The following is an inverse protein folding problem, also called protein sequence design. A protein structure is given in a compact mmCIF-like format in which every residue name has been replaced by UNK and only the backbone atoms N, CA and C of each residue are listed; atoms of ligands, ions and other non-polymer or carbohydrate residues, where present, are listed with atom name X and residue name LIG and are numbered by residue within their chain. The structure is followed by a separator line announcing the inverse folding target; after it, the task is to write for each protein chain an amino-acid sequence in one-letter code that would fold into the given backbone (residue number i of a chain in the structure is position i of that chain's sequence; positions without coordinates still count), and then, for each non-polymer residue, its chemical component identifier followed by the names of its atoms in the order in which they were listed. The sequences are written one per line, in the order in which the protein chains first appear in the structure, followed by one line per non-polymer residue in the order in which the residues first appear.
data_IF_608856585514
#
_entry.id   IF_608856585514
#
_cell.length_a   1.000
_cell.length_b   1.000
_cell.length_c   1.000
_cell.angle_alpha   90.00
_cell.angle_beta   90.00
_cell.angle_gamma   90.00
#
_symmetry.space_group_name_H-M   'P 1'
#
loop_
_entity.id
_entity.type
_entity.pdbx_description
1 polymer ?
#
# COMPACT_ATOMS: atom_id res chain seq x y z
N UNK A 1 -65.31 -1.59 35.06
CA UNK A 1 -64.26 -2.15 35.02
C UNK A 1 -63.95 -3.39 33.80
N UNK A 2 -64.74 -2.40 32.78
CA UNK A 2 -64.35 -3.12 31.71
C UNK A 2 -63.97 -2.51 30.46
N UNK A 3 -63.52 -0.84 30.40
CA UNK A 3 -63.19 -0.10 29.77
C UNK A 3 -61.48 -0.18 29.63
N UNK A 4 -60.86 -1.06 30.59
CA UNK A 4 -59.39 -1.16 30.65
C UNK A 4 -58.40 -1.94 29.73
N UNK A 5 -59.41 -3.30 29.06
CA UNK A 5 -59.01 -4.49 28.20
C UNK A 5 -58.83 -4.27 27.09
N UNK A 6 -59.34 -3.72 26.38
CA UNK A 6 -59.87 -3.72 24.92
C UNK A 6 -58.26 -2.70 24.63
N UNK A 7 -57.87 -1.66 25.40
CA UNK A 7 -56.93 -0.56 24.73
C UNK A 7 -55.72 -1.80 25.12
N UNK A 8 -55.36 -2.80 25.80
CA UNK A 8 -53.96 -3.20 26.35
C UNK A 8 -54.10 -4.51 25.27
N UNK A 9 -55.03 -4.76 24.58
CA UNK A 9 -55.28 -5.86 23.54
C UNK A 9 -54.69 -4.92 22.01
N UNK A 10 -54.99 -3.63 21.46
CA UNK A 10 -54.99 -3.80 20.52
C UNK A 10 -53.33 -2.30 20.90
N UNK A 11 -53.06 -2.04 22.07
CA UNK A 11 -51.33 -1.85 22.16
C UNK A 11 -50.41 -2.51 22.06
N UNK A 12 -50.87 -4.36 22.31
CA UNK A 12 -49.84 -5.59 22.08
C UNK A 12 -49.82 -5.29 20.55
N UNK A 13 -51.39 -5.40 19.90
CA UNK A 13 -50.71 -6.01 18.59
C UNK A 13 -49.96 -4.40 17.59
N UNK A 14 -50.12 -3.66 17.82
CA UNK A 14 -49.29 -2.38 17.56
C UNK A 14 -47.88 -2.84 18.02
N UNK A 15 -47.81 -3.13 19.12
CA UNK A 15 -45.97 -3.12 19.38
C UNK A 15 -45.38 -4.67 18.15
N UNK A 16 -46.45 -5.38 18.32
CA UNK A 16 -46.02 -6.70 17.45
C UNK A 16 -45.57 -6.34 16.36
N UNK A 17 -47.04 -5.81 15.18
CA UNK A 17 -46.08 -5.11 13.79
C UNK A 17 -45.30 -4.26 14.09
N UNK A 18 -45.17 -3.02 14.51
CA UNK A 18 -44.01 -2.40 15.48
C UNK A 18 -42.31 -3.57 15.17
N UNK A 19 -42.21 -4.30 16.10
CA UNK A 19 -41.45 -5.06 15.96
C UNK A 19 -41.01 -5.62 14.71
N UNK A 20 -41.91 -5.99 13.94
CA UNK A 20 -41.74 -7.05 12.27
C UNK A 20 -40.64 -5.71 11.52
N UNK A 21 -41.70 -4.49 11.68
CA UNK A 21 -41.06 -3.38 10.79
C UNK A 21 -40.01 -3.05 10.97
N UNK A 22 -39.74 -3.17 12.09
CA UNK A 22 -38.15 -2.77 13.24
C UNK A 22 -37.15 -4.05 12.35
N UNK A 23 -37.34 -5.36 12.53
CA UNK A 23 -36.93 -6.02 12.11
C UNK A 23 -36.69 -6.29 10.45
N UNK A 24 -37.36 -5.89 9.65
CA UNK A 24 -37.49 -5.90 8.52
C UNK A 24 -36.47 -4.59 7.77
N UNK A 25 -36.85 -3.98 8.56
CA UNK A 25 -35.45 -2.31 8.61
C UNK A 25 -33.85 -2.82 9.06
N UNK A 26 -34.05 -3.48 10.26
CA UNK A 26 -32.86 -4.03 10.26
C UNK A 26 -32.42 -5.10 9.53
N UNK A 27 -33.02 -6.11 8.84
CA UNK A 27 -32.10 -6.64 7.74
C UNK A 27 -32.05 -5.90 6.57
N UNK A 28 -32.76 -5.09 6.15
CA UNK A 28 -32.34 -4.03 5.07
C UNK A 28 -31.08 -3.75 4.90
N UNK A 29 -31.13 -2.59 6.34
CA UNK A 29 -29.81 -1.74 6.63
C UNK A 29 -28.32 -2.90 6.47
N UNK A 30 -28.69 -4.14 7.43
CA UNK A 30 -27.47 -5.15 7.41
C UNK A 30 -27.34 -5.54 5.99
N UNK A 31 -27.86 -6.18 5.20
CA UNK A 31 -27.34 -6.20 3.82
C UNK A 31 -26.77 -4.78 3.23
N UNK A 32 -27.04 -3.99 3.30
CA UNK A 32 -25.78 -2.93 2.97
C UNK A 32 -25.15 -2.59 3.78
N UNK A 33 -24.90 -3.03 4.91
CA UNK A 33 -23.93 -2.54 5.40
C UNK A 33 -22.47 -3.63 4.99
N UNK A 34 -23.17 -5.16 4.92
CA UNK A 34 -22.24 -6.09 4.25
C UNK A 34 -22.07 -5.74 2.84
N UNK A 35 -22.67 -5.35 1.84
CA UNK A 35 -22.35 -4.59 0.81
C UNK A 35 -21.21 -4.04 1.17
N UNK A 36 -21.35 -2.81 1.99
CA UNK A 36 -20.41 -1.50 1.81
C UNK A 36 -19.28 -1.92 2.60
N UNK A 37 -19.13 -2.81 3.74
CA UNK A 37 -18.10 -3.43 4.11
C UNK A 37 -16.65 -4.17 3.17
N UNK A 38 -17.89 -5.01 2.47
CA UNK A 38 -17.01 -5.58 1.49
C UNK A 38 -16.02 -4.70 0.40
N UNK A 39 -16.95 -3.88 -0.12
CA UNK A 39 -16.17 -3.08 -0.92
C UNK A 39 -14.99 -1.94 -0.18
N UNK A 40 -15.58 -1.76 1.30
CA UNK A 40 -14.32 -0.63 2.11
C UNK A 40 -13.28 -1.63 1.93
N UNK A 41 -12.92 -2.81 2.38
CA UNK A 41 -12.21 -3.89 2.54
C UNK A 41 -11.18 -3.70 1.57
N UNK A 42 -11.73 -3.87 0.29
CA UNK A 42 -11.50 -3.99 -0.90
C UNK A 42 -10.26 -2.60 -1.58
N UNK A 43 -11.23 -1.46 -1.30
CA UNK A 43 -10.47 0.06 -1.22
C UNK A 43 -9.29 -0.16 -0.57
N UNK A 44 -9.55 -0.15 0.77
CA UNK A 44 -8.27 -0.15 2.13
C UNK A 44 -7.31 -1.20 1.10
N UNK A 45 -7.54 -2.51 0.90
CA UNK A 45 -6.52 -3.19 0.33
C UNK A 45 -5.74 -2.63 -1.08
N UNK A 46 -6.27 -1.99 -1.59
CA UNK A 46 -5.90 -1.21 -3.08
C UNK A 46 -5.34 0.05 -2.14
N UNK A 47 -5.74 0.68 -1.66
CA UNK A 47 -4.94 2.14 -0.56
C UNK A 47 -3.73 1.74 -0.22
N UNK A 48 -3.53 0.49 0.49
CA UNK A 48 -2.66 0.13 0.86
C UNK A 48 -1.26 -0.79 0.15
N UNK A 49 -1.60 -1.33 -1.13
CA UNK A 49 -0.86 -1.68 -2.11
C UNK A 49 -0.22 -0.51 -2.94
N UNK A 50 -1.40 0.30 -2.95
CA UNK A 50 -1.03 1.66 -4.19
C UNK A 50 0.03 2.65 -2.78
N UNK A 51 0.04 2.85 -2.31
CA UNK A 51 1.20 3.29 -0.66
C UNK A 51 2.63 2.91 -0.98
N UNK A 52 2.81 1.56 -0.86
CA UNK A 52 3.87 0.84 -1.48
C UNK A 52 4.44 1.01 -2.58
N UNK A 53 3.54 0.78 -3.63
CA UNK A 53 3.89 1.22 -5.07
C UNK A 53 4.38 2.81 -4.68
N UNK A 54 3.55 3.58 -4.40
CA UNK A 54 4.07 4.76 -4.76
C UNK A 54 5.36 5.00 -3.58
N UNK A 55 6.13 4.06 -2.60
CA UNK A 55 7.16 4.38 -2.32
C UNK A 55 8.28 4.01 -3.13
N UNK A 56 8.43 3.31 -3.63
CA UNK A 56 9.29 3.22 -4.66
C UNK A 56 9.19 4.03 -6.15
N UNK A 57 8.11 4.41 -6.33
CA UNK A 57 8.05 5.41 -7.58
C UNK A 57 8.45 6.71 -7.06
N UNK A 58 8.09 7.19 -5.71
CA UNK A 58 9.03 8.48 -4.83
C UNK A 58 10.96 8.28 -5.07
N UNK A 59 11.25 6.99 -4.57
CA UNK A 59 12.74 6.41 -4.19
C UNK A 59 13.06 6.70 -5.77
N UNK A 60 12.71 6.43 -7.07
CA UNK A 60 13.08 6.10 -8.44
C UNK A 60 12.48 7.82 -8.85
N UNK A 61 12.53 8.45 -8.54
CA UNK A 61 12.12 10.03 -8.35
C UNK A 61 13.17 11.11 -8.00
N UNK A 62 13.56 10.23 -6.77
CA UNK A 62 14.95 10.55 -5.93
C UNK A 62 15.97 10.35 -6.72
N UNK A 63 16.17 9.40 -7.20
CA UNK A 63 17.20 8.97 -8.53
C UNK A 63 17.56 10.08 -9.24
N UNK A 64 16.71 9.47 -10.01
CA UNK A 64 16.61 10.20 -11.22
C UNK A 64 16.51 11.85 -11.15
N UNK A 65 16.21 12.63 -10.26
CA UNK A 65 16.32 13.54 -9.61
C UNK A 65 18.01 13.90 -9.01
N UNK A 66 19.12 13.25 -9.19
CA UNK A 66 20.00 13.03 -7.93
C UNK A 66 19.67 13.55 -6.67
N UNK A 67 18.33 13.75 -6.56
CA UNK A 67 18.27 14.11 -4.67
C UNK A 67 18.19 12.91 -3.70
N UNK A 68 18.67 11.73 -4.17
CA UNK A 68 18.90 10.53 -2.96
C UNK A 68 19.69 11.03 -1.82
N UNK A 69 18.93 11.07 -1.08
CA UNK A 69 19.29 11.15 0.64
C UNK A 69 19.45 9.80 1.74
N UNK A 70 19.62 9.75 2.72
CA UNK A 70 19.75 9.27 3.86
C UNK A 70 18.11 9.12 4.31
N UNK A 71 17.35 10.40 4.48
CA UNK A 71 16.01 10.48 4.80
C UNK A 71 14.95 10.13 3.72
N UNK A 72 15.61 9.90 2.53
CA UNK A 72 14.51 9.34 1.18
C UNK A 72 14.81 8.09 1.80
N UNK A 73 16.01 7.28 1.92
CA UNK A 73 15.86 6.17 1.94
C UNK A 73 14.75 5.90 2.85
N UNK A 74 15.09 6.06 4.37
CA UNK A 74 14.21 5.73 5.50
C UNK A 74 13.11 6.37 5.01
N UNK A 75 12.44 7.40 4.42
CA UNK A 75 11.07 7.17 3.86
C UNK A 75 10.43 5.92 3.29
N UNK A 76 11.53 5.38 2.34
CA UNK A 76 11.05 4.38 1.28
C UNK A 76 10.81 3.02 2.26
N UNK A 77 11.86 2.78 3.23
CA UNK A 77 11.54 1.70 3.73
C UNK A 77 10.16 2.06 5.17
N UNK A 78 10.05 2.89 5.42
CA UNK A 78 8.37 3.10 6.31
C UNK A 78 7.62 3.00 6.16
N UNK A 79 7.62 3.43 4.23
CA UNK A 79 6.33 3.39 3.45
C UNK A 79 6.27 2.08 2.92
N UNK A 80 7.30 0.96 3.07
CA UNK A 80 7.80 -0.42 1.93
C UNK A 80 7.39 -1.20 3.24
N UNK A 81 7.34 -1.16 4.74
CA UNK A 81 7.50 -2.27 5.93
C UNK A 81 6.44 -3.11 5.29
N UNK A 82 5.25 -2.88 5.33
CA UNK A 82 4.35 -3.73 4.76
C UNK A 82 4.24 -4.64 3.41
N UNK A 83 5.16 -4.40 2.58
CA UNK A 83 5.33 -4.76 1.62
C UNK A 83 4.91 -6.60 1.42
N UNK A 84 5.81 -7.05 2.27
CA UNK A 84 5.55 -8.42 3.17
C UNK A 84 4.25 -8.84 3.00
N UNK A 85 3.51 -8.42 3.37
CA UNK A 85 1.94 -8.83 3.53
C UNK A 85 1.07 -8.74 2.40
N UNK A 86 1.44 -7.45 1.89
CA UNK A 86 0.85 -7.00 0.60
C UNK A 86 0.97 -7.53 -1.12
N UNK A 87 2.07 -7.76 -1.14
CA UNK A 87 2.55 -8.75 -1.90
C UNK A 87 3.45 -9.73 -2.18
N UNK A 88 3.56 -10.75 -3.34
CA UNK A 88 4.33 -11.83 -3.27
C UNK A 88 5.96 -11.44 -3.36
N UNK A 89 6.67 -12.60 -3.39
CA UNK A 89 8.26 -12.87 -3.71
C UNK A 89 8.64 -12.06 -4.51
N UNK A 90 7.85 -12.16 -5.71
CA UNK A 90 8.62 -11.13 -7.00
C UNK A 90 8.63 -9.90 -6.93
N UNK A 91 7.97 -8.80 -6.26
CA UNK A 91 7.54 -7.57 -5.99
C UNK A 91 8.96 -7.34 -4.70
N UNK A 92 8.43 -8.17 -3.75
CA UNK A 92 9.61 -8.12 -2.68
C UNK A 92 10.88 -8.23 -2.89
N UNK A 93 11.41 -8.94 -4.04
CA UNK A 93 12.83 -9.18 -4.31
C UNK A 93 13.06 -8.19 -5.65
N UNK A 94 12.15 -7.66 -6.47
CA UNK A 94 11.88 -6.49 -6.64
C UNK A 94 12.67 -5.12 -5.84
N UNK A 95 12.00 -4.80 -4.82
CA UNK A 95 12.25 -3.78 -4.30
C UNK A 95 13.44 -3.95 -3.88
N UNK A 96 13.91 -5.19 -3.25
CA UNK A 96 15.09 -5.58 -2.57
C UNK A 96 16.29 -5.02 -3.58
N UNK A 97 16.22 -5.44 -4.81
CA UNK A 97 17.35 -5.09 -5.76
C UNK A 97 17.18 -3.09 -5.79
N UNK A 98 15.73 -2.76 -5.98
CA UNK A 98 15.63 -1.50 -5.74
C UNK A 98 16.87 -0.70 -4.63
N UNK A 99 16.22 -1.03 -3.71
CA UNK A 99 17.17 -0.88 -2.11
C UNK A 99 18.41 -0.73 -2.53
N UNK A 100 19.62 -2.04 -2.73
CA UNK A 100 20.85 -2.40 -3.25
C UNK A 100 21.26 -1.16 -3.85
N UNK A 101 20.44 -0.99 -5.07
CA UNK A 101 21.01 0.15 -5.48
C UNK A 101 21.05 1.36 -5.20
N UNK A 102 19.83 1.88 -4.88
CA UNK A 102 20.18 2.92 -3.74
C UNK A 102 20.73 3.18 -2.93
N UNK A 103 21.10 1.98 -2.16
CA UNK A 103 22.42 2.22 -1.49
C UNK A 103 23.62 2.22 -1.66
N UNK A 104 23.95 1.72 -3.10
CA UNK A 104 25.38 2.05 -4.14
C UNK A 104 25.32 3.21 -4.41
N UNK A 105 24.63 4.88 -4.27
CA UNK A 105 24.40 5.50 -4.68
C UNK A 105 24.72 6.25 -3.89
N UNK A 106 24.01 6.22 -2.61
CA UNK A 106 24.31 6.70 -1.32
C UNK A 106 25.70 6.74 -1.18
N UNK A 107 26.12 4.96 -0.57
CA UNK A 107 27.64 5.26 -0.74
C UNK A 107 28.35 5.58 -1.55
N UNK A 108 28.41 5.57 -2.53
CA UNK A 108 29.46 6.52 -3.33
C UNK A 108 29.14 7.88 -3.30
N UNK A 109 28.54 8.88 -2.88
CA UNK A 109 27.85 9.97 -2.07
C UNK A 109 28.83 10.42 -0.98
N UNK A 110 28.64 9.45 -0.46
CA UNK A 110 29.32 9.45 1.13
C UNK A 110 30.71 9.51 1.08
N UNK A 111 31.35 8.45 -0.22
CA UNK A 111 32.80 7.90 -0.08
C UNK A 111 33.55 9.38 -0.83
N UNK A 112 32.81 10.34 -1.43
CA UNK A 112 33.00 10.83 -2.42
C UNK A 112 32.96 12.38 -1.31
N UNK A 113 32.38 12.32 -0.28
CA UNK A 113 32.63 13.37 0.85
C UNK A 113 33.89 13.60 1.28
N UNK A 114 34.13 15.23 0.75
CA UNK A 114 35.96 15.57 1.38
C UNK A 114 36.06 15.73 3.04
N UNK A 115 34.94 15.48 3.31
CA UNK A 115 35.07 15.38 5.08
C UNK A 115 35.42 13.57 5.48
N UNK A 116 35.18 12.84 4.64
CA UNK A 116 35.42 11.40 4.79
C UNK A 116 36.63 10.56 4.55
N UNK A 117 37.53 11.32 3.79
CA UNK A 117 39.13 11.22 3.48
C UNK A 117 39.27 9.16 3.15
N UNK A 118 38.15 9.27 1.98
CA UNK A 118 38.66 7.41 1.60
C UNK A 118 39.62 7.56 0.41
N UNK A 119 40.10 6.02 0.44
CA UNK A 119 40.98 5.86 0.01
C UNK A 119 40.43 5.89 -1.70
N UNK A 120 41.70 5.69 -2.16
CA UNK A 120 41.53 6.22 -3.73
C UNK A 120 41.10 4.61 -4.61
N UNK A 121 41.16 3.59 -4.08
CA UNK A 121 40.37 2.13 -4.28
C UNK A 121 39.34 2.24 -4.00
N UNK A 122 38.49 3.22 -2.90
CA UNK A 122 37.40 2.46 -2.07
C UNK A 122 36.82 3.70 -2.86
N UNK A 123 36.50 4.58 -3.39
CA UNK A 123 36.06 5.59 -4.44
C UNK A 123 35.82 4.75 -5.70
N UNK A 124 37.16 4.37 -6.17
CA UNK A 124 36.65 3.34 -7.54
C UNK A 124 35.91 2.10 -7.39
N UNK A 125 35.66 1.60 -6.73
CA UNK A 125 35.21 0.64 -5.96
C UNK A 125 33.26 1.21 -6.11
N UNK A 126 33.15 1.82 -5.24
CA UNK A 126 32.12 2.72 -5.05
C UNK A 126 31.32 3.66 -6.66
N UNK A 127 32.48 4.03 -7.17
CA UNK A 127 32.67 4.69 -8.64
C UNK A 127 31.28 3.93 -9.64
N UNK A 128 32.27 2.45 -9.54
CA UNK A 128 31.46 1.50 -10.45
C UNK A 128 30.02 0.98 -10.13
N UNK A 129 29.72 0.79 -8.60
CA UNK A 129 28.95 -0.11 -8.03
C UNK A 129 27.70 1.28 -8.48
N UNK A 130 27.74 2.71 -8.06
CA UNK A 130 26.70 3.96 -8.50
C UNK A 130 26.42 3.76 -10.11
N UNK A 131 27.48 3.20 -11.06
CA UNK A 131 27.77 3.80 -12.49
C UNK A 131 26.56 2.75 -12.76
N UNK A 132 26.58 1.18 -11.95
CA UNK A 132 25.48 -0.24 -12.09
C UNK A 132 24.47 0.25 -11.86
N UNK A 133 24.01 0.53 -10.75
CA UNK A 133 22.63 1.09 -9.76
C UNK A 133 22.31 2.43 -11.07
N UNK A 134 23.08 3.34 -11.30
CA UNK A 134 22.10 4.27 -11.78
C UNK A 134 21.71 3.41 -13.13
N UNK A 135 22.58 2.88 -14.15
CA UNK A 135 21.64 2.23 -15.30
C UNK A 135 20.62 1.22 -14.97
N UNK A 136 20.36 0.33 -13.80
CA UNK A 136 19.48 -0.22 -13.43
C UNK A 136 18.80 0.54 -13.38
N UNK A 137 18.51 1.88 -12.49
CA UNK A 137 17.05 2.80 -12.59
C UNK A 137 16.87 2.86 -13.63
N UNK A 138 17.93 3.51 -14.50
CA UNK A 138 17.71 4.00 -15.83
C UNK A 138 16.59 2.93 -16.83
N UNK A 139 16.94 1.77 -16.61
CA UNK A 139 16.26 0.73 -17.04
C UNK A 139 14.69 0.14 -17.10
N UNK A 140 15.05 0.20 -15.54
CA UNK A 140 13.72 0.50 -14.59
C UNK A 140 12.50 0.99 -14.30
N UNK A 141 13.21 2.32 -15.31
CA UNK A 141 12.00 3.84 -15.20
C UNK A 141 10.49 3.28 -15.67
N UNK A 142 10.98 2.71 -17.22
CA UNK A 142 9.77 2.68 -18.15
C UNK A 142 8.84 1.60 -17.52
N UNK A 143 9.36 0.30 -16.85
CA UNK A 143 8.76 -0.94 -16.94
C UNK A 143 8.21 -0.92 -15.00
N UNK A 144 8.35 0.35 -14.20
CA UNK A 144 8.39 -0.15 -13.13
C UNK A 144 7.10 -0.35 -12.17
N UNK A 145 6.32 -0.39 -13.04
CA UNK A 145 4.62 -0.81 -12.71
C UNK A 145 4.54 -2.06 -13.05
N UNK A 146 5.55 -2.58 -13.93
CA UNK A 146 5.33 -4.33 -14.08
C UNK A 146 5.16 -5.64 -13.19
N UNK A 147 6.12 -4.98 -11.90
CA UNK A 147 5.54 -6.25 -11.11
C UNK A 147 4.52 -6.19 -10.32
N UNK A 148 3.58 -4.87 -10.08
CA UNK A 148 2.86 -4.20 -9.32
C UNK A 148 1.38 -4.73 -10.36
N UNK A 149 1.20 -4.62 -11.51
CA UNK A 149 0.59 -5.39 -12.74
C UNK A 149 -0.48 -6.12 -11.69
N UNK A 150 -0.25 -7.30 -11.50
CA UNK A 150 -0.65 -8.19 -11.10
C UNK A 150 -1.69 -7.74 -9.74
N UNK A 151 -1.56 -6.69 -9.04
CA UNK A 151 -2.02 -6.57 -7.57
C UNK A 151 -2.58 -5.41 -7.47
N UNK A 152 -1.79 -4.31 -8.35
CA UNK A 152 -3.06 -2.87 -8.62
C UNK A 152 -4.10 -3.27 -9.96
N UNK A 153 -4.11 -4.17 -10.74
CA UNK A 153 -5.22 -4.13 -11.88
C UNK A 153 -6.29 -4.21 -11.51
N UNK A 154 -6.91 -3.42 -12.16
CA UNK A 154 -8.92 -3.48 -12.16
C UNK A 154 -9.43 -5.13 -11.64
N UNK A 155 -8.56 -5.94 -12.50
CA UNK A 155 -9.35 -7.44 -12.20
C UNK A 155 -8.98 -7.97 -11.15
N UNK A 156 -7.81 -7.75 -10.36
CA UNK A 156 -7.75 -7.93 -8.53
C UNK A 156 -8.68 -7.26 -7.81
N UNK A 157 -9.06 -6.31 -8.06
CA UNK A 157 -9.87 -5.86 -7.36
C UNK A 157 -11.46 -5.99 -7.71
N UNK A 158 -11.80 -6.81 -8.41
CA UNK A 158 -12.89 -7.33 -9.11
C UNK A 158 -13.15 -9.03 -8.17
N UNK A 159 -12.08 -9.60 -8.45
CA UNK A 159 -12.35 -10.88 -8.50
C UNK A 159 -11.62 -12.01 -6.87
N UNK A 160 -10.57 -10.62 -6.09
CA UNK A 160 -10.27 -10.91 -5.21
C UNK A 160 -9.44 -12.42 -4.59
N UNK A 161 -9.15 -12.29 -5.88
CA UNK A 161 -7.86 -13.62 -5.89
C UNK A 161 -6.52 -12.77 -6.36
N UNK A 162 -5.58 -12.92 -5.15
CA UNK A 162 -4.57 -12.61 -5.53
C UNK A 162 -3.53 -13.62 -5.23
#
# INVERSE_FOLDING_TARGET
MVAAAGNAASADTALRWLTVVVALIGLSIAGNQYRTSHNKLRLDLFEKRYAVYRGLADLFAAVINHRLTEAEIGKFFETTDAKRFLFGEEVERYMETAWKNAEAILHFQQVTDPSKHAGPSMIEKARVDCEIARKWFAEQTPVLSKPFQRYLGFRSILDGTT
#
